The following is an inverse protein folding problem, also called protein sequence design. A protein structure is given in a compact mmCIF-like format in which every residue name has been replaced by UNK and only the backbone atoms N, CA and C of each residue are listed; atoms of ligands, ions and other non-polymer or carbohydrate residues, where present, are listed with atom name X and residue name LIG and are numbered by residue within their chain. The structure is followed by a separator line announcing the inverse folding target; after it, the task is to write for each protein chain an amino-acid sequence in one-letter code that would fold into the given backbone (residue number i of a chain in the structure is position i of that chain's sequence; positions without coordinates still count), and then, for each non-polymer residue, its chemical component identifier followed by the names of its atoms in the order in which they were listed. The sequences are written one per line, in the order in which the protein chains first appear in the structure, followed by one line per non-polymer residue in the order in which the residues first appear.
data_IF_721532037921
#
_entry.id   IF_721532037921
#
_cell.length_a   1.000
_cell.length_b   1.000
_cell.length_c   1.000
_cell.angle_alpha   90.00
_cell.angle_beta   90.00
_cell.angle_gamma   90.00
#
_symmetry.space_group_name_H-M   'P 1'
#
loop_
_entity.id
_entity.type
_entity.pdbx_description
1 polymer ?
#
# COMPACT_ATOMS: atom_id res chain seq x y z
N UNK A 1 -4.84 58.22 -27.79
CA UNK A 1 -3.66 57.79 -28.62
C UNK A 1 -3.18 56.22 -27.07
N UNK A 2 -2.99 55.20 -28.01
CA UNK A 2 -2.54 54.03 -27.55
C UNK A 2 -2.91 53.47 -26.37
N UNK A 3 -4.01 52.68 -26.16
CA UNK A 3 -4.31 51.59 -25.12
C UNK A 3 -3.22 50.57 -25.37
N UNK A 4 -2.01 50.55 -24.53
CA UNK A 4 -1.32 49.16 -24.46
C UNK A 4 -2.17 47.90 -23.49
N UNK A 5 -2.78 46.70 -24.61
CA UNK A 5 -2.89 45.69 -24.21
C UNK A 5 -1.37 44.67 -23.50
N UNK A 6 -1.45 44.57 -22.15
CA UNK A 6 -0.37 43.55 -21.86
C UNK A 6 -0.84 41.70 -22.34
N UNK A 7 -0.14 41.40 -22.71
CA UNK A 7 -1.04 39.75 -23.51
C UNK A 7 0.10 39.42 -22.70
N UNK A 8 -0.66 38.95 -21.88
CA UNK A 8 -0.07 37.29 -21.16
C UNK A 8 -0.16 36.60 -21.24
N UNK A 9 1.27 36.30 -21.97
CA UNK A 9 1.10 34.93 -22.96
C UNK A 9 1.67 34.14 -21.98
N UNK A 10 0.77 33.14 -21.21
CA UNK A 10 0.88 31.49 -20.40
C UNK A 10 1.79 30.61 -21.09
N UNK A 11 2.68 30.71 -21.53
CA UNK A 11 3.95 29.97 -21.43
C UNK A 11 3.64 28.60 -20.93
N UNK A 12 3.31 27.32 -21.52
CA UNK A 12 2.59 25.95 -21.06
C UNK A 12 3.89 25.34 -21.32
N UNK A 13 5.45 25.57 -20.60
CA UNK A 13 6.31 24.23 -20.59
C UNK A 13 5.79 22.94 -20.69
N UNK A 14 5.41 22.45 -21.19
CA UNK A 14 5.45 21.17 -21.88
C UNK A 14 6.96 20.41 -21.35
N UNK A 15 7.43 19.99 -20.51
CA UNK A 15 8.51 19.40 -20.33
C UNK A 15 7.57 17.95 -20.80
N UNK A 16 8.03 17.37 -21.38
CA UNK A 16 8.88 15.95 -21.86
C UNK A 16 9.70 15.83 -22.02
N UNK A 17 10.51 15.44 -20.34
CA UNK A 17 10.83 14.80 -19.66
C UNK A 17 10.82 13.16 -19.84
N UNK A 18 11.32 12.71 -20.30
CA UNK A 18 11.47 11.07 -20.84
C UNK A 18 11.82 11.08 -19.75
N UNK A 19 11.47 10.59 -18.39
CA UNK A 19 11.96 10.42 -17.06
C UNK A 19 11.50 8.56 -17.49
N UNK A 20 12.68 7.83 -17.11
CA UNK A 20 12.81 6.51 -16.73
C UNK A 20 11.97 6.21 -15.74
N UNK A 21 10.99 5.73 -16.05
CA UNK A 21 9.42 5.59 -14.76
C UNK A 21 10.16 4.43 -13.76
N UNK A 22 10.19 4.91 -13.05
CA UNK A 22 10.47 4.49 -11.37
C UNK A 22 9.57 3.08 -11.34
N UNK A 23 9.64 1.67 -11.37
CA UNK A 23 8.67 1.21 -11.17
C UNK A 23 7.51 1.65 -9.62
N UNK A 24 6.75 2.47 -9.96
CA UNK A 24 5.88 2.41 -8.90
C UNK A 24 5.17 1.29 -8.61
N UNK A 25 5.58 1.04 -7.45
CA UNK A 25 4.60 -0.35 -6.85
C UNK A 25 3.14 -0.24 -6.79
N UNK A 26 2.89 -1.28 -7.75
CA UNK A 26 1.68 -1.94 -8.12
C UNK A 26 1.65 -3.19 -7.32
N UNK A 27 0.28 -3.65 -6.65
CA UNK A 27 0.73 -4.82 -6.21
C UNK A 27 -0.23 -5.76 -7.75
N UNK A 28 -0.84 -7.25 -7.57
CA UNK A 28 -1.60 -6.93 -8.89
C UNK A 28 -2.21 -6.01 -9.40
N UNK A 29 -1.83 -6.13 -10.40
CA UNK A 29 -2.88 -4.29 -11.27
C UNK A 29 -4.17 -5.14 -11.59
N UNK A 30 -4.97 -3.68 -12.12
CA UNK A 30 -6.62 -3.44 -11.73
C UNK A 30 -7.42 -4.30 -12.25
N UNK A 31 -7.21 -5.24 -13.12
CA UNK A 31 -7.86 -6.07 -13.80
C UNK A 31 -8.01 -7.42 -13.02
N UNK A 32 -6.66 -8.02 -12.20
CA UNK A 32 -6.63 -8.96 -11.19
C UNK A 32 -7.00 -9.10 -10.43
N UNK A 33 -7.22 -7.55 -9.49
CA UNK A 33 -7.94 -7.59 -8.41
C UNK A 33 -9.22 -7.27 -8.55
N UNK A 34 -9.92 -6.62 -9.74
CA UNK A 34 -11.47 -7.30 -9.87
C UNK A 34 -12.29 -8.27 -10.04
N UNK A 35 -10.70 -8.98 -10.94
CA UNK A 35 -11.30 -10.48 -10.88
C UNK A 35 -11.01 -11.11 -9.69
N UNK A 36 -10.24 -11.02 -8.89
CA UNK A 36 -10.53 -11.68 -7.23
C UNK A 36 -11.93 -11.65 -6.74
N UNK A 37 -12.38 -10.04 -6.58
CA UNK A 37 -13.60 -10.10 -6.25
C UNK A 37 -14.89 -10.02 -6.72
N UNK A 38 -14.92 -10.44 -7.89
CA UNK A 38 -16.22 -11.21 -8.67
C UNK A 38 -15.94 -12.70 -8.43
N UNK A 39 -14.76 -13.43 -8.64
CA UNK A 39 -14.64 -14.74 -8.40
C UNK A 39 -15.15 -15.32 -7.07
N UNK A 40 -14.97 -13.99 -5.57
CA UNK A 40 -14.85 -14.33 -4.64
C UNK A 40 -16.24 -14.03 -4.18
N UNK A 41 -16.65 -13.15 -5.23
CA UNK A 41 -18.29 -13.10 -4.10
C UNK A 41 -19.51 -14.29 -5.14
N UNK A 42 -19.04 -14.81 -5.80
CA UNK A 42 -20.03 -16.52 -6.27
C UNK A 42 -19.85 -17.59 -5.58
N UNK A 43 -18.88 -17.27 -4.49
CA UNK A 43 -18.30 -18.33 -3.37
C UNK A 43 -19.59 -17.88 -1.98
N UNK A 44 -19.99 -16.53 -2.12
CA UNK A 44 -20.30 -16.31 -0.81
C UNK A 44 -22.08 -17.13 -1.33
N UNK A 45 -23.08 -17.10 -0.03
CA UNK A 45 -24.27 -17.46 -0.37
C UNK A 45 -25.10 -16.91 -0.89
N UNK A 46 -26.35 -17.29 -1.80
CA UNK A 46 -26.99 -16.05 -2.40
C UNK A 46 -27.88 -15.12 -1.36
N UNK A 47 -27.96 -15.71 -0.12
CA UNK A 47 -28.83 -14.87 0.98
C UNK A 47 -27.74 -13.54 1.10
N UNK A 48 -26.49 -13.87 1.10
CA UNK A 48 -25.38 -12.67 1.69
C UNK A 48 -26.05 -11.80 1.05
N UNK A 49 -25.50 -10.39 1.96
CA UNK A 49 -25.85 -9.14 1.81
C UNK A 49 -24.83 -8.41 0.87
N UNK A 50 -23.08 -8.68 1.43
CA UNK A 50 -22.31 -8.81 0.57
C UNK A 50 -22.29 -8.93 -0.97
N UNK A 51 -22.38 -10.16 -1.14
CA UNK A 51 -22.60 -10.87 -2.20
C UNK A 51 -23.86 -9.94 -3.16
N UNK A 52 -25.10 -9.29 -2.73
CA UNK A 52 -26.07 -8.73 -3.44
C UNK A 52 -25.55 -7.43 -3.37
N UNK A 53 -24.87 -7.02 -2.86
CA UNK A 53 -23.95 -5.17 -2.60
C UNK A 53 -23.33 -5.61 -3.88
N UNK A 54 -22.24 -6.51 -3.98
CA UNK A 54 -21.50 -6.80 -5.01
C UNK A 54 -21.85 -7.14 -6.79
N UNK A 55 -23.07 -7.61 -6.57
CA UNK A 55 -24.00 -8.00 -7.82
C UNK A 55 -25.10 -6.44 -8.23
N UNK A 56 -25.36 -5.96 -7.57
CA UNK A 56 -25.91 -4.28 -7.66
C UNK A 56 -25.25 -3.37 -7.90
N UNK A 57 -23.86 -3.21 -7.47
CA UNK A 57 -22.77 -2.56 -7.62
C UNK A 57 -21.04 -2.87 -8.06
N UNK A 58 -21.17 -3.63 -9.11
CA UNK A 58 -20.03 -4.14 -9.45
C UNK A 58 -19.26 -3.39 -9.94
N UNK A 59 -19.32 -2.30 -10.18
CA UNK A 59 -18.15 -1.11 -10.53
C UNK A 59 -17.59 -0.19 -9.29
N UNK A 60 -18.75 -0.46 -8.28
CA UNK A 60 -18.25 0.21 -6.97
C UNK A 60 -17.14 -0.92 -6.25
N UNK A 61 -17.87 -2.12 -6.23
CA UNK A 61 -16.59 -3.28 -5.53
C UNK A 61 -15.33 -3.64 -6.50
N UNK A 62 -15.27 -3.18 -8.01
CA UNK A 62 -14.28 -2.92 -8.75
C UNK A 62 -13.40 -1.84 -8.32
N UNK A 63 -13.75 -0.16 -7.96
CA UNK A 63 -13.36 0.09 -7.44
C UNK A 63 -12.43 0.48 -5.71
N UNK A 64 -13.63 -0.53 -4.99
CA UNK A 64 -12.78 -0.57 -3.81
C UNK A 64 -11.76 -1.92 -4.05
N UNK A 65 -11.59 -3.13 -5.09
CA UNK A 65 -10.32 -3.51 -4.93
C UNK A 65 -9.40 -2.99 -5.34
N UNK A 66 -8.94 -1.66 -5.75
CA UNK A 66 -7.89 -0.76 -5.96
C UNK A 66 -7.64 0.24 -5.31
N UNK A 67 -9.02 0.81 -4.49
CA UNK A 67 -9.11 1.65 -3.28
C UNK A 67 -7.53 2.15 -3.08
N UNK A 68 -6.84 0.45 -2.24
CA UNK A 68 -5.54 1.27 -1.76
C UNK A 68 -4.50 1.22 -2.27
N UNK A 69 -4.38 0.85 -3.71
CA UNK A 69 -3.67 1.69 -5.06
C UNK A 69 -3.45 3.21 -5.02
N UNK A 70 -4.69 3.58 -5.34
CA UNK A 70 -5.20 4.95 -5.54
C UNK A 70 -3.83 6.22 -4.47
N UNK A 71 -3.44 5.54 -3.87
CA UNK A 71 -2.43 6.84 -3.15
C UNK A 71 -0.89 6.63 -3.94
N UNK A 72 -0.83 5.48 -5.29
CA UNK A 72 0.47 5.40 -5.89
C UNK A 72 0.07 6.03 -7.10
N UNK A 73 -1.01 7.21 -6.93
CA UNK A 73 -1.39 8.49 -8.24
C UNK A 73 -0.90 9.70 -7.54
N UNK A 74 -0.37 9.78 -6.23
CA UNK A 74 0.03 11.06 -5.99
C UNK A 74 1.20 11.67 -6.47
N UNK A 75 1.70 13.02 -6.84
CA UNK A 75 2.32 13.22 -7.91
C UNK A 75 3.83 13.40 -7.00
N UNK A 76 3.61 12.98 -5.23
CA UNK A 76 4.87 12.25 -4.82
C UNK A 76 5.42 10.75 -4.75
N UNK A 77 4.70 10.27 -5.93
CA UNK A 77 5.05 8.79 -6.19
C UNK A 77 6.12 8.90 -7.54
N UNK A 78 6.31 10.31 -8.11
CA UNK A 78 7.64 10.15 -9.14
C UNK A 78 8.37 10.59 -8.07
N UNK A 79 8.32 10.83 -7.14
CA UNK A 79 9.46 10.74 -6.08
C UNK A 79 9.53 9.67 -4.81
N UNK A 80 8.98 8.41 -5.49
CA UNK A 80 8.94 7.09 -4.37
C UNK A 80 8.31 7.16 -2.97
N UNK A 81 7.87 8.27 -3.00
CA UNK A 81 6.82 8.70 -1.52
C UNK A 81 5.14 8.49 -1.54
N UNK A 82 4.74 7.90 -1.70
CA UNK A 82 3.33 7.79 -1.27
C UNK A 82 2.26 7.16 0.01
N UNK A 83 2.18 8.01 0.95
CA UNK A 83 1.88 7.55 2.16
C UNK A 83 0.78 7.24 2.37
N UNK A 84 -0.46 7.43 1.97
CA UNK A 84 -1.60 6.88 2.29
C UNK A 84 -1.49 5.17 1.54
N UNK A 85 -0.68 5.00 0.35
CA UNK A 85 -0.45 3.43 -0.35
C UNK A 85 -0.06 2.91 0.70
N UNK A 86 0.99 3.10 1.20
CA UNK A 86 2.00 2.74 1.90
C UNK A 86 1.13 2.08 3.54
N UNK A 87 0.74 3.11 3.84
CA UNK A 87 -0.19 2.78 5.36
C UNK A 87 -1.00 1.60 4.96
N UNK A 88 -1.80 2.08 3.74
CA UNK A 88 -3.11 0.85 3.45
C UNK A 88 -2.08 -0.42 3.08
N UNK A 89 -1.08 -0.74 3.01
CA UNK A 89 -0.46 -1.94 2.67
C UNK A 89 0.25 -2.39 3.65
N UNK A 90 0.87 -1.56 4.23
CA UNK A 90 1.95 -1.95 5.72
C UNK A 90 1.56 -1.83 7.32
N UNK A 91 0.51 -0.96 7.38
CA UNK A 91 0.28 0.09 8.48
C UNK A 91 -1.57 -0.81 9.27
N UNK A 92 -1.75 -1.50 9.65
CA UNK A 92 -2.91 -1.66 10.65
C UNK A 92 -3.72 -2.38 9.47
N UNK A 93 -3.34 -2.91 8.43
CA UNK A 93 -4.03 -3.31 7.33
C UNK A 93 -5.35 -4.43 7.66
N UNK A 94 -5.16 -5.20 8.97
CA UNK A 94 -6.34 -5.93 8.95
C UNK A 94 -7.03 -4.72 10.19
N UNK A 95 -7.13 -4.13 11.28
CA UNK A 95 -7.81 -3.25 11.81
C UNK A 95 -8.21 -2.53 10.54
N UNK A 96 -8.21 -1.60 9.39
CA UNK A 96 -8.17 -0.87 8.87
C UNK A 96 -9.44 -1.78 7.75
N UNK A 97 -9.17 -2.89 7.24
CA UNK A 97 -9.91 -3.82 6.36
C UNK A 97 -11.38 -4.30 7.60
N UNK A 98 -11.50 -4.43 8.72
CA UNK A 98 -12.28 -5.14 9.59
C UNK A 98 -13.16 -4.01 10.06
N UNK A 99 -12.79 -2.60 10.70
CA UNK A 99 -13.27 -1.59 10.62
C UNK A 99 -14.00 -1.09 9.54
N UNK A 100 -13.20 -1.26 7.96
CA UNK A 100 -14.49 -0.62 7.33
C UNK A 100 -15.26 -0.99 6.38
N UNK A 101 -15.32 -2.55 7.07
CA UNK A 101 -16.60 -3.40 6.17
C UNK A 101 -17.39 -3.34 7.62
N UNK A 102 -16.92 -2.85 8.98
CA UNK A 102 -18.47 -2.99 10.05
C UNK A 102 -18.76 -1.48 9.91
N UNK A 103 -17.87 -0.15 9.42
CA UNK A 103 -18.70 1.00 9.12
C UNK A 103 -19.63 1.06 7.67
N UNK A 104 -19.54 0.28 7.18
CA UNK A 104 -19.58 -0.23 6.06
C UNK A 104 -21.61 -0.93 5.66
N UNK A 105 -21.61 -2.01 7.29
CA UNK A 105 -22.66 -2.99 7.45
C UNK A 105 -23.60 -1.60 8.68
N UNK A 106 -22.59 -0.65 9.25
CA UNK A 106 -23.47 0.05 10.09
C UNK A 106 -24.21 0.82 9.24
N UNK A 107 -23.54 1.74 8.41
CA UNK A 107 -24.28 2.32 7.19
C UNK A 107 -25.76 2.07 6.52
N UNK A 108 -25.72 0.37 6.32
CA UNK A 108 -26.91 0.16 5.72
C UNK A 108 -26.95 0.56 3.98
N UNK A 109 -25.97 1.24 3.78
CA UNK A 109 -25.95 1.36 1.90
C UNK A 109 -24.58 -0.19 1.32
N UNK A 110 -25.69 -0.40 0.23
CA UNK A 110 -25.17 -1.17 -0.63
C UNK A 110 -23.92 -0.97 -1.38
N UNK A 111 -23.79 0.46 -1.41
CA UNK A 111 -22.67 0.57 -1.92
C UNK A 111 -21.03 0.71 -0.90
N UNK A 112 -21.63 1.18 0.23
CA UNK A 112 -20.35 0.99 1.18
C UNK A 112 -19.86 -0.53 1.00
N UNK A 113 -20.91 -1.45 1.58
CA UNK A 113 -20.80 -2.61 1.64
C UNK A 113 -19.66 -3.26 0.13
N UNK A 114 -20.25 -2.73 -1.15
CA UNK A 114 -19.65 -3.35 -2.21
C UNK A 114 -18.15 -2.88 -2.14
N UNK A 115 -18.02 -1.69 -2.08
CA UNK A 115 -16.40 -1.14 -1.70
C UNK A 115 -15.75 -1.66 -0.67
N UNK A 116 -16.36 -1.86 0.57
CA UNK A 116 -15.49 -2.32 1.20
C UNK A 116 -15.43 -4.11 1.50
N UNK A 117 -16.02 -4.35 0.90
CA UNK A 117 -15.98 -5.98 0.45
C UNK A 117 -14.85 -6.04 -1.00
N UNK A 118 -14.65 -5.44 -1.88
CA UNK A 118 -13.67 -4.61 -3.32
C UNK A 118 -12.54 -4.80 -1.88
N UNK A 119 -12.34 -3.46 -0.93
CA UNK A 119 -10.92 -3.36 -0.34
C UNK A 119 -10.31 -4.47 0.35
N UNK A 120 -11.38 -5.74 0.91
CA UNK A 120 -10.96 -7.18 1.16
C UNK A 120 -10.13 -7.77 0.36
N UNK A 121 -11.09 -8.19 -0.90
CA UNK A 121 -10.21 -8.94 -2.16
C UNK A 121 -9.09 -8.19 -2.47
N UNK A 122 -8.54 -6.87 -2.24
CA UNK A 122 -7.15 -6.43 -2.23
C UNK A 122 -6.41 -7.20 -1.68
N UNK A 123 -6.18 -6.44 -0.09
CA UNK A 123 -5.99 -7.32 1.23
C UNK A 123 -5.47 -8.42 0.47
N UNK A 124 -6.45 -9.64 0.27
CA UNK A 124 -6.29 -10.87 0.26
C UNK A 124 -5.95 -11.67 -0.72
N UNK A 125 -5.95 -10.64 -2.08
CA UNK A 125 -4.96 -10.83 -3.66
C UNK A 125 -3.74 -10.54 -2.94
N UNK A 126 -3.12 -9.69 -2.31
CA UNK A 126 -1.86 -8.78 -2.64
C UNK A 126 -0.85 -10.29 -1.38
N UNK A 127 -1.88 -10.43 -0.22
CA UNK A 127 -0.97 -11.32 0.92
C UNK A 127 -0.75 -12.99 -0.11
N UNK A 128 -1.19 -13.06 -1.03
CA UNK A 128 -1.29 -14.53 -2.03
C UNK A 128 -0.34 -14.16 -2.98
N UNK A 129 -1.05 -12.82 -4.01
CA UNK A 129 0.18 -12.49 -5.25
C UNK A 129 1.55 -12.68 -4.69
N UNK A 130 1.81 -11.65 -3.35
CA UNK A 130 3.50 -11.53 -3.05
C UNK A 130 3.61 -12.73 -2.35
N UNK A 131 2.87 -13.48 -1.64
CA UNK A 131 3.54 -14.92 -0.91
C UNK A 131 3.55 -15.73 -1.70
N UNK A 132 2.96 -15.91 -2.40
CA UNK A 132 2.66 -17.63 -3.08
C UNK A 132 3.19 -17.29 -4.54
N UNK A 133 3.40 -16.09 -5.64
CA UNK A 133 3.46 -15.83 -7.02
C UNK A 133 4.79 -15.01 -7.30
N UNK A 134 5.01 -13.91 -6.89
CA UNK A 134 6.13 -12.92 -6.53
C UNK A 134 7.19 -12.77 -5.64
N UNK A 135 7.06 -12.99 -4.12
CA UNK A 135 8.59 -13.37 -3.68
C UNK A 135 9.35 -14.92 -3.59
N UNK A 136 8.41 -15.54 -4.23
CA UNK A 136 9.67 -17.15 -4.57
C UNK A 136 10.66 -16.59 -5.69
N UNK A 137 10.77 -15.27 -6.46
CA UNK A 137 11.50 -15.12 -7.68
C UNK A 137 12.02 -13.88 -7.44
N UNK A 138 11.53 -12.61 -6.77
CA UNK A 138 11.61 -11.69 -6.67
C UNK A 138 12.40 -11.16 -5.44
N UNK A 139 12.05 -11.76 -4.29
CA UNK A 139 12.34 -11.61 -3.01
C UNK A 139 10.83 -10.62 -2.74
N UNK A 140 11.04 -10.27 -1.31
CA UNK A 140 10.32 -9.15 -0.64
C UNK A 140 10.50 -7.35 -1.02
N UNK A 141 9.64 -6.90 -1.63
CA UNK A 141 10.06 -5.63 -2.77
C UNK A 141 11.08 -4.96 -1.18
N UNK A 142 10.51 -4.42 -0.45
CA UNK A 142 11.08 -3.51 0.78
C UNK A 142 12.44 -3.84 1.13
N UNK A 143 13.00 -5.13 0.62
CA UNK A 143 14.42 -5.19 1.13
C UNK A 143 15.05 -5.98 -0.50
N UNK A 144 14.61 -5.92 -1.64
CA UNK A 144 15.43 -6.48 -2.40
C UNK A 144 15.07 -5.76 -3.89
N UNK A 145 15.93 -4.56 -3.73
CA UNK A 145 15.84 -3.73 -5.07
C UNK A 145 16.27 -4.33 -6.53
N UNK A 146 16.61 -5.34 -6.51
CA UNK A 146 17.71 -6.10 -8.18
C UNK A 146 16.13 -6.94 -8.04
N UNK A 147 15.05 -7.63 -7.67
CA UNK A 147 13.98 -7.90 -7.44
C UNK A 147 12.71 -7.34 -7.97
N UNK A 148 12.90 -5.81 -8.24
CA UNK A 148 11.39 -4.88 -8.33
C UNK A 148 11.53 -4.60 -9.97
N UNK A 149 12.27 -4.71 -10.97
CA UNK A 149 11.95 -4.82 -12.09
C UNK A 149 11.23 -6.04 -12.73
N UNK A 150 11.53 -6.95 -12.21
CA UNK A 150 11.12 -8.26 -12.19
C UNK A 150 9.37 -8.58 -11.61
N UNK A 151 9.34 -8.13 -10.57
CA UNK A 151 8.57 -7.84 -9.83
C UNK A 151 7.27 -7.67 -10.76
N UNK A 152 7.20 -5.46 -11.45
CA UNK A 152 6.82 -5.26 -12.14
C UNK A 152 6.32 -5.95 -13.53
N UNK A 153 7.10 -6.26 -14.03
CA UNK A 153 6.65 -7.43 -15.21
C UNK A 153 5.55 -8.68 -14.78
N UNK A 154 6.10 -9.69 -13.57
CA UNK A 154 5.07 -10.55 -13.75
C UNK A 154 3.63 -10.14 -12.98
N UNK A 155 3.97 -8.99 -12.89
CA UNK A 155 2.28 -8.54 -12.34
C UNK A 155 1.39 -7.87 -13.94
N UNK A 156 2.12 -7.60 -14.59
CA UNK A 156 1.66 -6.98 -15.62
C UNK A 156 1.67 -8.53 -16.41
N UNK A 157 2.29 -9.39 -16.23
CA UNK A 157 2.07 -10.53 -17.29
C UNK A 157 0.86 -11.55 -16.51
N UNK A 158 1.04 -10.89 -15.50
CA UNK A 158 -0.29 -11.88 -14.82
C UNK A 158 -1.60 -11.54 -15.37
N UNK A 159 -2.29 -10.18 -15.62
CA UNK A 159 -3.33 -9.46 -15.99
C UNK A 159 -4.61 -10.72 -16.89
N UNK A 160 -3.55 -10.18 -18.82
CA UNK A 160 -4.36 -11.11 -19.56
C UNK A 160 -4.38 -12.52 -19.27
N UNK A 161 -3.68 -12.96 -18.77
CA UNK A 161 -3.60 -14.40 -18.49
C UNK A 161 -4.89 -14.78 -17.31
N UNK A 162 -5.14 -13.86 -16.28
CA UNK A 162 -5.86 -14.01 -15.35
C UNK A 162 -6.93 -13.48 -15.99
N UNK A 163 -7.32 -12.75 -16.53
CA UNK A 163 -8.81 -12.42 -17.62
C UNK A 163 -8.95 -13.24 -18.12
N UNK A 164 -8.54 -14.28 -19.03
CA UNK A 164 -9.03 -15.07 -19.70
C UNK A 164 -9.09 -16.21 -19.15
N UNK A 165 -7.66 -16.79 -18.43
CA UNK A 165 -8.13 -18.25 -17.87
C UNK A 165 -8.66 -18.66 -16.41
N UNK A 166 -8.85 -17.05 -15.33
CA UNK A 166 -9.31 -17.33 -14.10
C UNK A 166 -10.94 -16.83 -13.82
N UNK A 167 -10.70 -15.43 -14.17
CA UNK A 167 -11.66 -14.36 -15.27
C UNK A 167 -13.06 -14.92 -15.98
N UNK A 168 -12.37 -15.60 -16.95
CA UNK A 168 -13.19 -16.20 -17.98
C UNK A 168 -14.08 -15.35 -18.54
N UNK A 169 -13.22 -14.25 -18.93
CA UNK A 169 -13.65 -13.33 -19.77
C UNK A 169 -12.88 -13.76 -21.22
N UNK A 170 -13.40 -13.04 -22.58
CA UNK A 170 -13.07 -12.79 -23.69
C UNK A 170 -11.84 -11.95 -23.90
N UNK A 171 -10.92 -12.27 -24.52
CA UNK A 171 -9.53 -11.51 -24.74
C UNK A 171 -9.53 -10.58 -25.23
N UNK A 172 -10.85 -10.49 -26.41
CA UNK A 172 -11.53 -9.33 -26.67
C UNK A 172 -11.62 -8.19 -26.22
N UNK A 173 -12.36 -8.26 -24.96
CA UNK A 173 -12.56 -7.34 -23.73
C UNK A 173 -11.91 -7.12 -22.66
N UNK A 174 -10.24 -7.26 -22.92
CA UNK A 174 -9.30 -6.61 -22.31
C UNK A 174 -8.71 -5.99 -22.64
N UNK A 175 -9.45 -4.66 -23.15
CA UNK A 175 -8.83 -3.30 -23.28
C UNK A 175 -9.12 -2.20 -22.86
N UNK A 176 -8.42 -1.03 -23.32
CA UNK A 176 -8.58 -0.11 -22.15
C UNK A 176 -10.11 0.77 -22.19
N UNK A 177 -10.93 0.50 -23.41
CA UNK A 177 -12.26 1.11 -23.57
C UNK A 177 -12.98 0.17 -22.33
N UNK A 178 -13.17 -1.25 -22.71
CA UNK A 178 -13.67 -1.83 -21.11
C UNK A 178 -12.95 -1.64 -20.37
N UNK A 179 -11.83 -1.53 -19.71
CA UNK A 179 -11.53 -1.58 -18.40
C UNK A 179 -12.06 0.07 -17.87
N UNK A 180 -11.53 1.18 -18.50
CA UNK A 180 -11.89 2.45 -18.29
C UNK A 180 -13.40 2.71 -17.87
N UNK A 181 -14.26 2.30 -19.18
CA UNK A 181 -15.51 2.54 -19.18
C UNK A 181 -16.57 1.86 -18.98
N UNK A 182 -16.13 0.20 -18.86
CA UNK A 182 -17.41 -0.57 -18.21
C UNK A 182 -17.32 -1.25 -16.75
N UNK A 183 -15.93 -1.43 -16.34
CA UNK A 183 -15.34 -1.68 -15.22
C UNK A 183 -15.11 -0.69 -14.19
N UNK A 184 -14.47 0.21 -14.39
CA UNK A 184 -14.09 1.36 -13.38
C UNK A 184 -14.58 2.69 -14.01
N UNK A 185 -16.00 2.80 -13.81
CA UNK A 185 -16.75 3.80 -13.85
C UNK A 185 -17.25 4.58 -12.85
N UNK A 186 -17.93 5.38 -13.31
CA UNK A 186 -18.64 6.57 -11.84
C UNK A 186 -18.29 6.92 -10.90
N UNK A 187 -16.89 7.42 -10.83
CA UNK A 187 -16.14 7.94 -10.00
C UNK A 187 -16.73 8.75 -8.83
N UNK A 188 -17.69 9.42 -9.17
CA UNK A 188 -18.76 10.00 -8.04
C UNK A 188 -19.45 9.61 -7.58
N UNK A 189 -19.46 8.51 -7.96
CA UNK A 189 -20.32 7.36 -7.24
C UNK A 189 -19.32 6.61 -5.61
N UNK A 190 -18.38 6.13 -6.27
CA UNK A 190 -17.78 5.90 -5.30
C UNK A 190 -17.77 6.32 -3.71
N UNK A 191 -17.76 5.70 -2.83
CA UNK A 191 -18.20 6.16 -1.48
C UNK A 191 -16.80 6.26 -0.17
N UNK A 192 -15.90 7.35 -1.27
CA UNK A 192 -14.53 7.36 -0.54
C UNK A 192 -15.12 8.47 1.22
N UNK A 193 -16.16 8.36 1.49
CA UNK A 193 -16.52 9.07 2.49
C UNK A 193 -16.57 7.83 3.97
N UNK A 194 -16.72 6.33 3.37
CA UNK A 194 -16.34 5.29 4.06
C UNK A 194 -14.90 5.35 3.88
N UNK A 195 -13.97 5.41 3.34
CA UNK A 195 -12.87 5.26 2.69
C UNK A 195 -12.05 6.64 3.97
N UNK A 196 -12.32 7.64 4.05
CA UNK A 196 -12.09 8.84 4.64
C UNK A 196 -12.14 8.43 6.55
N UNK A 197 -13.69 7.82 6.54
CA UNK A 197 -13.84 8.15 8.07
C UNK A 197 -13.45 6.69 8.94
N UNK A 198 -12.92 5.31 7.87
CA UNK A 198 -12.22 4.66 8.13
C UNK A 198 -10.62 4.65 8.70
N UNK A 199 -10.01 5.84 7.94
CA UNK A 199 -8.55 6.64 7.78
C UNK A 199 -8.56 7.09 8.87
N UNK A 200 -9.52 7.96 9.45
CA UNK A 200 -9.40 9.38 10.76
C UNK A 200 -9.75 8.20 11.94
N UNK A 201 -10.14 6.94 11.93
CA UNK A 201 -10.52 6.35 13.16
C UNK A 201 -9.02 5.10 13.36
N UNK A 202 -8.67 4.67 11.71
CA UNK A 202 -6.91 3.85 12.71
C UNK A 202 -5.82 4.80 12.47
N UNK A 203 -5.86 5.99 11.80
CA UNK A 203 -4.42 6.68 11.60
C UNK A 203 -4.77 8.19 11.93
N UNK A 204 -5.78 8.53 12.66
CA UNK A 204 -5.94 9.45 13.03
C UNK A 204 -6.12 11.04 11.79
N UNK A 205 -6.06 11.14 10.92
CA UNK A 205 -6.22 11.31 9.68
C UNK A 205 -6.56 10.47 8.27
N UNK A 206 -7.46 11.27 7.29
CA UNK A 206 -7.00 10.86 6.04
C UNK A 206 -7.15 11.83 5.04
N UNK A 207 -7.21 10.98 3.40
CA UNK A 207 -6.97 11.80 2.29
C UNK A 207 -7.95 12.83 2.66
N UNK A 208 -8.65 13.65 1.28
CA UNK A 208 -9.68 14.24 1.02
C UNK A 208 -10.16 13.85 -0.09
N UNK A 209 -11.20 13.54 0.28
CA UNK A 209 -12.45 13.53 -1.41
C UNK A 209 -12.06 13.83 -2.69
N UNK A 210 -11.61 14.68 -2.99
CA UNK A 210 -10.94 15.79 -3.63
C UNK A 210 -9.77 15.33 -4.76
N UNK A 211 -8.60 14.76 -3.22
CA UNK A 211 -7.60 13.96 -3.80
C UNK A 211 -7.56 12.26 -4.45
N UNK A 212 -8.64 11.77 -3.66
CA UNK A 212 -9.04 10.63 -4.10
C UNK A 212 -9.88 10.54 -5.46
N UNK A 213 -10.44 11.28 -5.80
CA UNK A 213 -11.12 11.58 -7.40
C UNK A 213 -10.12 11.89 -8.20
N UNK A 214 -9.11 12.61 -7.71
CA UNK A 214 -8.07 13.26 -8.63
C UNK A 214 -7.40 11.70 -8.75
N UNK A 215 -6.84 11.27 -7.78
CA UNK A 215 -5.97 9.72 -8.13
C UNK A 215 -6.49 8.62 -8.86
N UNK A 216 -8.27 8.62 -8.77
CA UNK A 216 -8.97 7.66 -9.72
C UNK A 216 -8.81 8.38 -11.30
N UNK A 217 -8.96 9.52 -11.30
CA UNK A 217 -8.92 10.00 -12.65
C UNK A 217 -7.71 9.79 -12.96
N UNK A 218 -6.86 10.04 -12.41
CA UNK A 218 -5.22 9.89 -13.20
C UNK A 218 -5.28 8.62 -13.16
N UNK A 219 -5.48 7.31 -12.86
CA UNK A 219 -5.45 5.87 -13.01
C UNK A 219 -6.20 5.56 -14.25
N UNK A 220 -7.29 6.15 -14.34
CA UNK A 220 -8.66 6.05 -16.06
C UNK A 220 -7.97 6.63 -16.60
N UNK A 221 -6.71 7.55 -16.42
CA UNK A 221 -6.31 8.41 -17.38
C UNK A 221 -4.78 7.26 -18.51
N UNK A 222 -4.36 6.87 -17.56
CA UNK A 222 -3.60 5.82 -17.44
C UNK A 222 -3.96 4.64 -18.27
N UNK A 223 -5.12 4.03 -17.49
CA UNK A 223 -5.75 2.85 -18.04
C UNK A 223 -6.24 3.29 -19.72
N UNK A 224 -6.93 4.61 -20.21
CA UNK A 224 -7.36 4.86 -21.76
C UNK A 224 -6.00 4.88 -21.78
N UNK A 225 -4.73 5.64 -21.78
CA UNK A 225 -4.21 5.92 -22.70
C UNK A 225 -2.86 4.80 -22.98
N UNK A 226 -2.85 4.17 -21.99
CA UNK A 226 -1.80 3.14 -21.98
C UNK A 226 -0.47 3.49 -21.39
N UNK A 227 -0.34 4.47 -20.68
CA UNK A 227 0.82 5.42 -20.58
C UNK A 227 0.75 5.10 -18.91
N UNK A 228 1.90 4.45 -18.25
CA UNK A 228 2.07 3.98 -17.02
C UNK A 228 1.11 3.07 -16.57
N UNK A 229 0.50 2.35 -17.66
CA UNK A 229 -0.70 1.04 -17.65
C UNK A 229 -0.15 0.19 -18.60
N UNK A 230 0.37 -0.91 -18.80
CA UNK A 230 0.87 -1.86 -20.27
C UNK A 230 -0.31 -2.64 -20.33
N UNK A 231 -0.41 -2.76 -21.70
CA UNK A 231 -1.46 -4.23 -22.00
C UNK A 231 -0.35 -4.92 -22.69
N UNK A 232 -0.47 -6.20 -22.08
CA UNK A 232 0.26 -7.30 -22.31
C UNK A 232 -0.68 -7.85 -23.45
N UNK A 233 -0.04 -8.50 -24.30
CA UNK A 233 -0.39 -9.75 -25.30
C UNK A 233 -0.64 -11.03 -24.37
N UNK A 234 -1.98 -11.70 -24.67
CA UNK A 234 -2.00 -13.11 -23.89
C UNK A 234 -1.34 -14.05 -24.40
N UNK A 235 -0.83 -13.88 -25.69
CA UNK A 235 0.35 -15.32 -25.81
C UNK A 235 1.51 -14.65 -25.42
N UNK A 236 2.11 -13.86 -25.26
CA UNK A 236 3.55 -13.28 -24.44
C UNK A 236 3.14 -13.72 -23.01
N UNK A 237 2.15 -13.24 -22.43
CA UNK A 237 2.19 -14.01 -21.01
C UNK A 237 2.24 -15.36 -20.81
N UNK A 238 0.84 -15.75 -21.53
CA UNK A 238 1.19 -17.42 -21.45
C UNK A 238 2.74 -17.45 -22.00
N UNK A 239 3.67 -17.21 -22.37
CA UNK A 239 5.18 -17.93 -22.50
C UNK A 239 5.86 -17.43 -21.14
N UNK A 240 5.64 -15.95 -21.07
CA UNK A 240 6.31 -15.71 -19.89
C UNK A 240 5.76 -16.65 -18.50
N UNK A 241 4.50 -16.90 -18.44
CA UNK A 241 3.95 -17.65 -17.35
C UNK A 241 4.33 -18.94 -17.47
N UNK A 242 5.22 -19.50 -18.49
CA UNK A 242 4.91 -21.04 -19.01
C UNK A 242 6.46 -21.36 -18.35
N UNK A 243 7.27 -20.31 -17.93
CA UNK A 243 8.79 -20.53 -17.32
C UNK A 243 8.36 -20.49 -15.52
N UNK A 244 9.46 -21.25 -14.77
CA UNK A 244 9.79 -20.59 -13.55
C UNK A 244 8.71 -20.86 -12.66
N UNK A 245 7.78 -22.19 -13.09
CA UNK A 245 6.72 -22.89 -12.40
C UNK A 245 5.90 -21.59 -11.92
N UNK A 246 5.87 -19.93 -12.76
CA UNK A 246 4.99 -19.12 -12.75
C UNK A 246 3.59 -18.71 -12.58
N UNK A 247 3.10 -19.88 -13.71
CA UNK A 247 1.61 -20.05 -14.03
C UNK A 247 1.51 -21.05 -12.96
N UNK A 248 1.51 -21.83 -12.64
CA UNK A 248 0.67 -22.92 -11.15
C UNK A 248 1.43 -21.48 -9.67
N UNK A 249 2.18 -20.92 -9.78
CA UNK A 249 1.98 -20.05 -8.58
C UNK A 249 0.64 -19.10 -8.60
N UNK A 250 1.00 -18.52 -9.93
CA UNK A 250 -0.05 -17.39 -10.11
C UNK A 250 -1.60 -18.61 -9.86
N UNK A 251 -2.06 -19.07 -10.71
CA UNK A 251 -3.55 -19.93 -10.46
C UNK A 251 -3.33 -20.30 -8.57
N UNK A 252 -2.50 -20.91 -8.48
CA UNK A 252 -2.64 -20.91 -6.71
C UNK A 252 -2.91 -19.85 -5.90
N UNK A 253 -2.02 -18.86 -6.38
CA UNK A 253 -2.11 -17.41 -5.70
C UNK A 253 -3.21 -16.98 -5.73
N UNK A 254 -4.16 -16.87 -7.17
CA UNK A 254 -5.35 -16.24 -7.01
C UNK A 254 -6.46 -17.23 -6.07
N UNK A 255 -6.13 -18.41 -6.37
CA UNK A 255 -6.87 -19.96 -5.44
C UNK A 255 -7.24 -19.27 -4.11
N UNK A 256 -6.19 -18.81 -3.32
CA UNK A 256 -5.77 -18.79 -2.36
C UNK A 256 -6.62 -17.34 -2.04
N UNK A 257 -6.24 -16.29 -2.70
CA UNK A 257 -6.95 -14.91 -3.02
C UNK A 257 -8.51 -14.98 -2.76
N UNK A 258 -8.81 -16.07 -3.49
CA UNK A 258 -10.50 -16.14 -3.65
C UNK A 258 -11.03 -16.56 -2.46
N UNK A 259 -10.53 -17.85 -1.80
CA UNK A 259 -11.03 -18.46 -1.06
C UNK A 259 -10.25 -17.72 0.26
N UNK A 260 -9.62 -17.26 0.84
CA UNK A 260 -9.58 -16.03 1.82
C UNK A 260 -10.37 -15.01 2.18
N UNK A 261 -10.69 -13.66 0.66
CA UNK A 261 -11.70 -13.15 0.32
C UNK A 261 -13.05 -13.74 1.12
N UNK A 262 -13.05 -14.51 0.35
CA UNK A 262 -14.44 -15.17 0.05
C UNK A 262 -14.89 -15.24 1.93
N UNK A 263 -13.59 -16.22 2.62
CA UNK A 263 -13.96 -16.56 4.29
C UNK A 263 -13.94 -15.08 4.82
N UNK A 264 -13.15 -14.13 4.67
CA UNK A 264 -13.39 -12.77 5.20
C UNK A 264 -14.51 -12.59 5.39
N UNK A 265 -14.96 -12.07 4.06
CA UNK A 265 -16.07 -11.51 4.03
C UNK A 265 -17.39 -12.15 4.71
N UNK A 266 -17.55 -13.51 4.45
CA UNK A 266 -18.74 -14.39 4.85
C UNK A 266 -17.86 -14.22 6.66
N UNK A 267 -17.19 -14.15 7.16
CA UNK A 267 -16.93 -14.16 8.86
C UNK A 267 -17.39 -12.56 9.13
N UNK A 268 -16.63 -11.72 8.12
CA UNK A 268 -17.46 -10.11 8.79
C UNK A 268 -19.01 -10.19 8.33
N UNK A 269 -19.55 -11.01 7.09
CA UNK A 269 -20.88 -10.61 7.58
C UNK A 269 -22.07 -11.67 8.90
N UNK A 270 -21.26 -12.38 9.49
CA UNK A 270 -21.42 -12.71 10.42
C UNK A 270 -20.89 -12.11 11.87
N UNK A 271 -20.53 -11.04 11.96
CA UNK A 271 -20.01 -10.70 13.08
C UNK A 271 -18.89 -10.85 13.41
N UNK A 272 -17.93 -11.76 12.97
CA UNK A 272 -16.80 -12.24 13.05
C UNK A 272 -15.39 -11.60 12.43
N UNK A 273 -14.77 -10.89 13.20
CA UNK A 273 -13.31 -9.93 12.67
C UNK A 273 -12.42 -10.57 13.63
N UNK A 274 -12.52 -11.30 14.37
CA UNK A 274 -11.23 -12.04 14.87
C UNK A 274 -10.42 -12.61 13.60
N UNK A 275 -10.46 -13.09 12.57
CA UNK A 275 -9.73 -13.50 10.88
C UNK A 275 -8.69 -11.94 10.43
N UNK A 276 -9.05 -11.03 10.76
CA UNK A 276 -8.67 -9.87 10.41
C UNK A 276 -7.56 -9.41 11.26
N UNK A 277 -6.41 -9.42 10.87
CA UNK A 277 -4.83 -9.31 11.79
C UNK A 277 -3.98 -8.37 10.95
N UNK A 278 -3.14 -7.50 11.82
CA UNK A 278 -2.83 -6.38 11.85
C UNK A 278 -1.46 -7.00 11.60
N UNK A 279 -0.83 -8.44 11.66
CA UNK A 279 0.13 -9.09 11.23
C UNK A 279 0.40 -9.25 9.22
N UNK A 280 -0.75 -8.85 8.84
CA UNK A 280 -0.47 -8.61 7.67
C UNK A 280 0.51 -7.25 6.66
N UNK A 281 1.18 -7.38 6.24
CA UNK A 281 2.25 -6.59 5.37
C UNK A 281 1.88 -7.21 3.78
N UNK A 282 1.58 -6.29 2.85
CA UNK A 282 1.03 -7.13 1.73
C UNK A 282 1.85 -7.09 1.09
N UNK A 283 3.12 -6.72 0.78
CA UNK A 283 4.29 -6.69 0.44
C UNK A 283 4.83 -7.92 0.50
N UNK A 284 4.78 -8.25 1.63
CA UNK A 284 5.93 -9.99 2.34
C UNK A 284 4.97 -10.92 1.99
N UNK A 285 3.97 -10.74 2.09
CA UNK A 285 2.48 -11.85 2.02
C UNK A 285 2.05 -12.89 3.18
N UNK A 286 2.27 -13.91 3.05
CA UNK A 286 2.32 -15.05 4.28
C UNK A 286 3.85 -15.07 4.53
N UNK A 287 3.74 -14.82 5.94
CA UNK A 287 5.17 -15.09 6.35
C UNK A 287 4.88 -15.81 8.03
N UNK A 288 5.98 -16.46 7.67
CA UNK A 288 6.16 -17.27 8.90
C UNK A 288 7.00 -16.59 9.82
N UNK A 289 7.11 -15.49 9.58
CA UNK A 289 8.67 -14.27 10.62
C UNK A 289 7.19 -13.96 11.78
N UNK A 290 7.84 -13.83 12.74
CA UNK A 290 7.03 -13.46 14.13
C UNK A 290 6.72 -11.86 14.20
N UNK A 291 7.96 -11.43 13.56
CA UNK A 291 7.58 -9.93 13.09
C UNK A 291 7.11 -10.05 11.71
N UNK A 292 5.54 -9.51 11.49
CA UNK A 292 5.68 -9.77 10.08
C UNK A 292 5.34 -8.06 9.55
N UNK A 293 4.44 -7.36 9.92
CA UNK A 293 4.97 -5.72 10.16
C UNK A 293 5.41 -5.24 11.47
N UNK A 294 6.09 -4.25 10.96
CA UNK A 294 7.13 -3.02 11.97
C UNK A 294 6.91 -2.18 11.46
N UNK A 295 6.31 -0.84 11.98
CA UNK A 295 6.57 0.37 11.83
C UNK A 295 6.93 1.13 12.66
N UNK A 296 7.95 2.31 12.45
CA UNK A 296 8.48 3.55 13.19
C UNK A 296 7.66 4.98 12.66
N UNK A 297 7.31 5.17 13.56
CA UNK A 297 6.58 6.42 13.46
C UNK A 297 7.78 7.43 14.45
N UNK A 298 7.83 8.84 13.69
CA UNK A 298 9.39 9.23 14.51
C UNK A 298 8.71 10.59 14.21
N UNK A 299 8.48 11.46 15.01
CA UNK A 299 7.95 13.45 14.59
C UNK A 299 9.11 14.18 15.47
N UNK A 300 9.81 15.07 14.25
CA UNK A 300 10.84 16.00 14.46
C UNK A 300 10.17 17.10 15.01
N UNK A 301 11.02 17.68 16.35
CA UNK A 301 10.55 19.22 17.01
C UNK A 301 9.80 20.48 15.44
N UNK A 302 9.43 20.73 16.40
CA UNK A 302 8.95 21.82 15.40
C UNK A 302 9.76 23.66 15.74
N UNK A 303 10.43 23.78 16.33
CA UNK A 303 11.50 24.37 16.93
C UNK A 303 12.48 24.94 15.10
N UNK A 304 12.76 26.55 15.23
CA UNK A 304 13.85 26.93 14.55
C UNK A 304 14.91 25.96 13.86
N UNK A 305 15.33 25.45 13.19
CA UNK A 305 16.43 24.10 12.88
C UNK A 305 15.94 23.12 13.51
N UNK A 306 15.17 22.86 14.29
CA UNK A 306 14.64 21.35 13.97
C UNK A 306 14.88 20.11 13.58
N UNK A 307 14.92 20.40 11.96
CA UNK A 307 15.06 19.27 11.08
C UNK A 307 16.33 19.26 10.71
N UNK A 308 16.32 17.68 9.73
CA UNK A 308 17.91 17.79 9.57
C UNK A 308 17.69 16.82 8.49
N UNK A 309 19.39 17.09 7.30
CA UNK A 309 20.07 16.28 6.15
C UNK A 309 20.84 15.17 6.91
N UNK A 310 20.73 14.84 7.96
CA UNK A 310 22.06 13.63 8.25
C UNK A 310 21.08 12.47 8.37
N UNK A 311 22.03 11.44 8.27
CA UNK A 311 21.21 10.10 7.77
C UNK A 311 20.78 9.41 9.70
N UNK A 312 19.32 8.94 9.37
CA UNK A 312 18.66 8.55 10.75
C UNK A 312 18.62 7.56 10.67
N UNK A 313 19.04 6.44 12.03
CA UNK A 313 19.12 4.68 12.27
C UNK A 313 17.83 4.63 12.99
N UNK A 314 17.14 3.93 13.16
CA UNK A 314 16.66 2.80 13.76
C UNK A 314 16.85 1.89 14.65
N UNK A 315 17.30 1.49 15.64
CA UNK A 315 17.87 0.10 15.39
C UNK A 315 16.83 -0.98 16.79
N UNK A 316 16.92 -1.88 17.04
CA UNK A 316 16.62 -2.66 18.07
C UNK A 316 17.36 -3.96 18.55
N UNK A 317 17.64 -4.43 19.29
CA UNK A 317 18.08 -5.62 20.30
C UNK A 317 17.27 -6.52 20.68
N UNK A 318 17.03 -7.84 20.35
CA UNK A 318 16.72 -8.31 21.33
C UNK A 318 17.09 -9.07 23.01
N UNK A 319 16.40 -9.74 23.90
CA UNK A 319 17.23 -10.30 24.86
C UNK A 319 18.36 -11.12 24.94
N UNK A 320 18.29 -11.33 23.59
CA UNK A 320 19.48 -12.68 23.29
C UNK A 320 20.92 -11.87 22.78
N UNK A 321 21.00 -10.97 22.46
CA UNK A 321 22.08 -10.06 22.24
C UNK A 321 21.77 -9.67 20.88
N UNK A 322 21.58 -10.07 19.91
CA UNK A 322 20.84 -9.69 18.54
C UNK A 322 20.32 -8.11 18.41
N UNK A 323 20.87 -7.46 17.25
CA UNK A 323 20.49 -6.64 16.78
C UNK A 323 20.54 -6.01 15.69
N UNK A 324 19.62 -5.29 14.55
CA UNK A 324 19.32 -4.58 13.46
C UNK A 324 19.03 -3.53 13.26
N UNK A 325 19.42 -2.79 12.55
CA UNK A 325 19.47 -1.54 12.61
C UNK A 325 19.18 -1.45 10.98
N UNK A 326 18.51 -0.30 11.21
CA UNK A 326 17.63 0.21 9.32
C UNK A 326 18.09 1.95 9.46
N UNK A 327 18.98 2.08 8.15
CA UNK A 327 18.75 3.12 7.78
C UNK A 327 17.46 3.91 7.33
N UNK A 328 16.90 4.84 7.70
CA UNK A 328 15.64 5.77 8.03
C UNK A 328 15.64 6.73 6.63
N UNK A 329 15.23 6.22 5.58
CA UNK A 329 15.56 7.29 4.28
C UNK A 329 14.56 6.65 3.38
N UNK A 330 13.55 7.81 2.73
CA UNK A 330 12.52 7.74 2.26
C UNK A 330 13.21 8.14 0.37
N UNK A 331 13.27 7.17 -0.25
CA UNK A 331 13.70 7.39 -1.63
C UNK A 331 12.90 8.80 -2.17
N UNK A 332 13.64 10.23 -2.34
CA UNK A 332 12.77 11.11 -2.92
C UNK A 332 12.16 12.07 -2.12
N UNK A 333 11.92 11.81 -0.83
CA UNK A 333 11.29 12.31 -0.03
C UNK A 333 12.61 13.13 1.23
N UNK A 334 11.98 14.20 1.44
CA UNK A 334 12.90 14.92 2.32
C UNK A 334 12.63 14.75 4.21
N UNK A 335 13.10 13.48 4.51
CA UNK A 335 12.67 13.04 5.60
C UNK A 335 13.08 13.91 6.58
N UNK A 336 12.71 14.19 8.06
CA UNK A 336 13.12 14.30 9.10
C UNK A 336 13.05 16.08 9.44
N UNK A 337 12.03 16.75 8.40
CA UNK A 337 11.90 18.32 8.61
C UNK A 337 11.24 18.76 9.47
N UNK A 338 11.23 19.71 9.67
CA UNK A 338 10.58 20.63 10.49
C UNK A 338 9.26 20.79 10.78
N UNK A 339 9.35 19.85 11.78
CA UNK A 339 7.51 19.16 12.55
C UNK A 339 6.65 17.95 11.71
N UNK A 340 7.73 17.27 10.83
CA UNK A 340 7.38 16.00 9.96
C UNK A 340 6.94 15.20 11.62
N UNK A 341 5.93 14.43 10.68
CA UNK A 341 5.77 12.79 11.51
C UNK A 341 6.24 11.94 10.13
N UNK A 342 7.51 11.60 10.35
CA UNK A 342 7.56 10.52 8.91
C UNK A 342 7.17 8.87 9.95
N UNK A 343 6.65 7.79 8.69
CA UNK A 343 6.45 7.03 8.64
C UNK A 343 7.29 5.67 8.06
N UNK A 344 8.01 4.61 8.65
CA UNK A 344 9.21 3.65 8.48
C UNK A 344 8.42 2.55 8.27
N UNK A 345 8.43 1.59 7.44
CA UNK A 345 8.03 0.36 6.93
C UNK A 345 9.03 -0.62 7.09
N UNK A 346 9.42 -1.35 8.02
CA UNK A 346 10.11 -1.90 8.45
C UNK A 346 10.53 -4.25 8.40
N UNK A 347 11.31 -4.27 7.21
CA UNK A 347 10.85 -5.49 6.88
C UNK A 347 12.16 -6.42 7.99
N UNK A 348 11.28 -7.54 8.54
CA UNK A 348 12.38 -8.73 9.55
C UNK A 348 12.01 -10.28 8.95
N UNK A 349 12.49 -10.64 8.52
CA UNK A 349 12.59 -12.25 8.17
C UNK A 349 13.09 -12.89 8.95
N UNK A 350 13.47 -13.07 9.97
CA UNK A 350 14.04 -13.61 11.10
C UNK A 350 12.99 -14.04 12.00
N UNK A 351 12.90 -15.76 11.83
CA UNK A 351 12.23 -15.97 13.21
C UNK A 351 12.64 -16.52 14.70
N UNK A 352 14.19 -15.52 14.57
CA UNK A 352 14.15 -15.46 16.02
C UNK A 352 13.94 -14.37 16.77
N UNK A 353 13.62 -13.45 15.62
CA UNK A 353 12.71 -11.98 16.16
C UNK A 353 11.58 -12.00 16.78
N UNK A 354 11.19 -12.67 18.28
CA UNK A 354 9.56 -12.53 18.73
C UNK A 354 9.21 -11.05 19.05
N UNK A 355 8.23 -10.59 19.17
CA UNK A 355 8.14 -9.24 19.33
C UNK A 355 8.22 -9.25 21.24
N UNK A 356 8.09 -10.18 21.83
CA UNK A 356 8.13 -10.69 23.66
C UNK A 356 9.75 -10.26 23.73
N UNK A 357 10.45 -10.54 22.75
CA UNK A 357 11.81 -10.51 23.23
C UNK A 357 12.53 -9.17 23.12
N UNK A 358 12.33 -8.68 22.27
CA UNK A 358 12.55 -6.95 22.16
C UNK A 358 13.14 -6.51 23.47
N UNK A 359 14.66 -6.18 23.54
CA UNK A 359 14.65 -5.89 25.07
C UNK A 359 15.41 -4.00 24.58
N UNK A 360 16.01 -3.62 24.09
CA UNK A 360 16.25 -2.12 23.42
C UNK A 360 16.20 -1.79 22.18
N UNK A 361 15.67 -0.46 22.21
CA UNK A 361 15.72 0.47 20.65
C UNK A 361 16.24 1.52 20.68
N UNK A 362 17.07 2.22 19.99
CA UNK A 362 17.88 3.16 19.82
C UNK A 362 17.55 3.78 18.18
N UNK A 363 17.27 5.40 18.45
CA UNK A 363 17.65 6.35 17.50
C UNK A 363 19.13 6.41 17.33
N UNK A 364 19.91 6.29 16.16
CA UNK A 364 21.16 7.18 15.94
C UNK A 364 21.05 7.68 15.03
N UNK A 365 21.71 9.14 15.10
CA UNK A 365 21.96 10.35 14.05
C UNK A 365 23.59 10.38 13.49
N UNK A 366 23.91 10.14 12.28
CA UNK A 366 24.79 10.04 12.36
C UNK A 366 25.49 11.26 10.97
N UNK A 367 26.15 11.79 11.39
CA UNK A 367 26.41 13.42 10.85
C UNK A 367 27.16 13.05 9.60
N UNK A 368 26.87 13.34 8.64
CA UNK A 368 27.17 13.97 6.92
C UNK A 368 28.25 14.93 6.70
N UNK A 369 28.35 15.87 7.39
CA UNK A 369 29.42 16.75 7.41
C UNK A 369 28.73 18.12 7.10
N UNK A 370 27.20 18.15 7.74
CA UNK A 370 26.74 19.59 7.34
C UNK A 370 26.94 19.95 8.79
N UNK A 371 26.36 21.79 8.64
CA UNK A 371 27.12 22.96 9.43
C UNK A 371 26.10 23.28 10.27
N UNK A 372 24.63 22.52 10.10
CA UNK A 372 23.95 22.76 10.94
C UNK A 372 23.08 21.38 11.26
N UNK A 373 24.05 20.30 11.96
CA UNK A 373 23.92 18.83 11.72
C UNK A 373 22.86 18.63 13.41
N UNK A 374 22.18 19.84 14.12
CA UNK A 374 21.43 18.87 15.49
C UNK A 374 20.07 18.84 15.07
N UNK A 375 19.20 17.89 15.02
CA UNK A 375 17.64 17.15 15.21
C UNK A 375 17.42 17.10 16.47
N UNK A 376 16.00 18.24 16.44
CA UNK A 376 15.49 17.80 17.44
C UNK A 376 14.32 16.85 17.53
N UNK A 377 15.15 15.72 18.09
CA UNK A 377 14.08 14.19 18.18
C UNK A 377 12.90 14.31 19.08
N UNK A 378 12.05 14.69 18.65
CA UNK A 378 10.69 15.49 19.47
C UNK A 378 9.86 13.74 20.51
N UNK A 379 9.51 13.07 19.51
CA UNK A 379 9.04 11.77 20.29
C UNK A 379 8.94 10.47 18.98
N UNK A 380 8.69 9.18 19.07
CA UNK A 380 8.52 8.12 18.68
C UNK A 380 7.73 7.45 19.00
N UNK A 381 7.23 6.20 17.75
CA UNK A 381 6.42 4.84 18.45
C UNK A 381 6.73 3.75 17.51
N UNK A 382 6.86 2.33 18.00
CA UNK A 382 6.96 1.14 17.67
C UNK A 382 5.46 0.48 17.62
N UNK A 383 5.76 0.55 16.44
CA UNK A 383 4.23 -0.39 15.97
C UNK A 383 4.64 -2.01 15.52
N UNK A 384 4.40 -3.15 16.45
CA UNK A 384 4.86 -4.19 15.84
C UNK A 384 3.14 -4.83 15.57
N UNK A 385 2.98 -5.95 14.40
CA UNK A 385 1.94 -6.37 14.11
C UNK A 385 0.62 -5.69 14.51
N UNK A 386 0.56 -4.43 14.42
CA UNK A 386 -0.72 -3.90 15.08
C UNK A 386 -0.74 -2.94 16.45
N UNK A 387 0.05 -3.64 17.37
CA UNK A 387 0.35 -3.16 18.89
C UNK A 387 1.53 -2.43 18.57
N UNK A 388 1.37 -1.14 19.94
CA UNK A 388 2.32 -0.16 20.00
C UNK A 388 3.20 -0.94 21.08
N UNK A 389 4.61 -1.10 20.49
CA UNK A 389 5.51 -1.61 22.02
C UNK A 389 6.29 -0.83 22.63
N UNK A 390 6.35 0.45 21.88
CA UNK A 390 7.26 1.31 22.78
C UNK A 390 6.41 2.73 22.10
N UNK A 391 6.65 3.90 23.25
CA UNK A 391 6.07 5.26 22.34
C UNK A 391 6.84 6.28 23.77
N UNK A 392 7.41 6.72 22.95
CA UNK A 392 8.08 8.20 23.63
C UNK A 392 8.54 9.39 23.44
N UNK A 393 8.25 10.42 23.85
CA UNK A 393 8.89 11.80 23.83
C UNK A 393 9.87 12.17 24.45
N UNK A 394 11.16 11.97 24.00
CA UNK A 394 12.32 12.66 24.69
C UNK A 394 12.18 14.27 24.65
N UNK A 395 11.98 14.71 23.62
CA UNK A 395 11.86 16.05 22.76
C UNK A 395 13.30 17.04 23.27
N UNK A 396 14.42 15.97 22.52
CA UNK A 396 15.65 16.04 22.49
C UNK A 396 16.79 16.36 21.55
N UNK A 397 17.56 17.36 21.77
CA UNK A 397 18.47 17.84 20.70
C UNK A 397 19.86 16.74 20.77
N UNK A 398 19.53 16.05 18.99
CA UNK A 398 20.94 15.14 19.25
C UNK A 398 21.53 16.19 18.28
N UNK A 399 22.92 15.65 18.42
CA UNK A 399 23.94 16.75 17.90
C UNK A 399 25.06 15.80 17.30
N UNK A 400 26.41 16.52 17.57
CA UNK A 400 27.17 15.86 17.12
C UNK A 400 28.29 14.84 18.30
N UNK A 401 27.83 15.36 19.59
CA UNK A 401 28.54 14.64 20.61
C UNK A 401 27.31 14.04 20.73
N UNK A 402 25.92 14.30 21.22
CA UNK A 402 24.86 13.39 21.63
C UNK A 402 24.02 13.05 20.34
N UNK A 403 24.26 11.83 19.62
CA UNK A 403 24.04 11.51 18.79
C UNK A 403 23.19 10.41 18.75
N UNK A 404 22.96 9.71 20.31
CA UNK A 404 22.29 8.27 19.99
C UNK A 404 21.36 8.16 21.20
N UNK A 405 19.84 7.77 21.31
CA UNK A 405 19.39 7.85 22.32
C UNK A 405 18.84 6.35 22.38
N UNK A 406 19.16 5.23 23.22
CA UNK A 406 18.80 4.18 23.70
C UNK A 406 17.15 3.93 24.67
N UNK A 407 16.55 3.38 24.52
CA UNK A 407 15.36 3.16 25.20
C UNK A 407 15.27 1.67 25.24
N UNK A 408 14.82 1.47 26.93
CA UNK A 408 14.47 -0.14 27.49
C UNK A 408 13.16 -0.28 26.79
N UNK A 409 12.94 -1.40 26.44
CA UNK A 409 11.14 -1.70 26.16
C UNK A 409 10.65 -2.17 27.53
N UNK A 410 9.52 -1.77 27.97
CA UNK A 410 8.63 -1.96 29.31
C UNK A 410 8.37 -3.11 29.19
#
# INVERSE_FOLDING_TARGET
MMTKKITIVTIFFIFITIFNYYDNVKAFQSVSHYIIINQSSKMLTKNSVIRKAIEKYPSIAAWGSIAPDLGYQEFSTLINYSPWADRYHYYKVGSYAATQLKNAFQSKDMKKIAFAAGWVSHVSGDLACHGIYINPECGVYLNNVKGRKLHTQMEEEAEPYAWVNIGQYNIKDYNSKNISSNIFKDIEKVPFDLMNTTSVEIYGSSPSITQEKLWSKILITKIKTGIGYRYIDYNMSKKFLATNTRKERLEKAFKASENQCAKLLSCAENGNYGEFTDRWNLDVGRSNSPISSLTVIITTGKEFGAGTDDNIYFGIQMKNGKSKEWLLDKPGYNDFENGASDEYYLYINDRSFMPSMLNKAWIRKENNGSLFSNWLFKSFKINVNGKIVLSKSPNKWLTKKENILKFNMN
#
